data_IF_256052486037
#
_entry.id   IF_256052486037
#
_cell.length_a   1.000
_cell.length_b   1.000
_cell.length_c   1.000
_cell.angle_alpha   90.00
_cell.angle_beta   90.00
_cell.angle_gamma   90.00
#
_symmetry.space_group_name_H-M   'P 1'
#
loop_
_entity.id
_entity.type
_entity.pdbx_description
1 polymer ?
#
# COMPACT_ATOMS: atom_id res chain seq x y z
N UNK A 1 -15.67 3.53 12.22
CA UNK A 1 -14.48 3.94 11.72
C UNK A 1 -14.65 5.23 10.39
N UNK A 2 -14.35 6.10 10.63
CA UNK A 2 -14.46 7.34 9.16
C UNK A 2 -13.30 7.02 8.47
N UNK A 3 -13.43 5.95 7.55
CA UNK A 3 -12.64 6.30 6.39
C UNK A 3 -13.52 5.99 4.65
N UNK A 4 -12.93 6.41 4.09
CA UNK A 4 -12.61 7.18 2.69
C UNK A 4 -12.64 5.97 1.60
N UNK A 5 -11.80 4.96 1.84
CA UNK A 5 -11.36 3.70 0.86
C UNK A 5 -11.34 3.33 1.49
N UNK A 6 -11.68 1.71 1.56
CA UNK A 6 -11.19 0.23 1.87
C UNK A 6 -10.74 -0.38 0.89
N UNK A 7 -9.61 -1.14 0.98
CA UNK A 7 -9.13 -1.97 0.25
C UNK A 7 -9.18 -3.23 0.28
N UNK A 8 -9.80 -4.70 -0.63
CA UNK A 8 -10.43 -5.72 -0.38
C UNK A 8 -9.61 -6.43 -1.21
N UNK A 9 -8.75 -7.96 -0.64
CA UNK A 9 -8.37 -8.89 -1.77
C UNK A 9 -6.85 -8.70 -0.86
N UNK A 10 -5.82 -9.35 -2.12
CA UNK A 10 -4.53 -10.34 -1.45
C UNK A 10 -3.51 -9.22 -2.21
N UNK A 11 -2.80 -8.90 -1.99
CA UNK A 11 -1.63 -8.26 -2.47
C UNK A 11 -0.05 -8.90 -2.85
N UNK A 12 0.38 -10.05 -1.63
CA UNK A 12 1.19 -10.55 -1.94
C UNK A 12 1.22 -11.76 -1.95
N UNK A 13 0.38 -12.85 -1.52
CA UNK A 13 0.34 -14.51 -2.40
C UNK A 13 -0.80 -15.02 -2.77
N UNK A 14 -0.87 -15.04 -3.94
CA UNK A 14 -2.36 -15.53 -4.76
C UNK A 14 -2.73 -17.22 -3.72
N UNK A 15 -1.62 -18.20 -2.74
CA UNK A 15 -2.34 -18.77 -2.11
C UNK A 15 -2.88 -18.87 -0.88
N UNK A 16 -2.27 -17.84 -0.11
CA UNK A 16 -2.93 -16.72 0.80
C UNK A 16 -4.26 -16.50 0.97
N UNK A 17 -4.83 -16.31 -0.12
CA UNK A 17 -6.26 -15.78 -0.06
C UNK A 17 -6.90 -16.15 0.85
N UNK A 18 -7.59 -15.84 1.65
CA UNK A 18 -8.82 -16.30 2.74
C UNK A 18 -10.16 -16.08 2.37
N UNK A 19 -10.18 -15.58 1.05
CA UNK A 19 -11.70 -15.45 -0.02
C UNK A 19 -11.64 -15.59 -1.37
N UNK A 20 -12.13 -16.41 -1.77
CA UNK A 20 -12.57 -15.91 -3.51
C UNK A 20 -13.07 -14.71 -3.98
N UNK A 21 -12.76 -14.72 -4.77
CA UNK A 21 -12.98 -12.93 -5.71
C UNK A 21 -14.74 -12.61 -5.29
N UNK A 22 -15.92 -13.97 -6.06
CA UNK A 22 -17.01 -13.86 -5.82
C UNK A 22 -17.22 -13.14 -4.11
N UNK A 23 -16.62 -13.78 -2.93
CA UNK A 23 -17.03 -13.42 -2.02
C UNK A 23 -16.34 -12.42 -1.57
N UNK A 24 -15.25 -11.99 -2.16
CA UNK A 24 -14.65 -10.38 -1.87
C UNK A 24 -15.79 -9.51 -2.75
N UNK A 25 -16.52 -9.93 -3.23
CA UNK A 25 -17.43 -8.89 -3.91
C UNK A 25 -18.64 -8.88 -3.44
N UNK A 26 -19.08 -9.75 -2.46
CA UNK A 26 -19.96 -10.29 -1.52
C UNK A 26 -19.88 -9.62 -0.73
N UNK A 27 -18.87 -9.61 0.01
CA UNK A 27 -18.51 -8.83 0.86
C UNK A 27 -18.18 -6.82 1.19
N UNK A 28 -17.66 -6.65 -0.04
CA UNK A 28 -17.56 -5.13 -0.74
C UNK A 28 -19.30 -4.84 -0.38
N UNK A 29 -20.13 -5.49 -1.45
CA UNK A 29 -21.72 -5.06 -1.61
C UNK A 29 -22.02 -5.17 0.17
N UNK A 30 -21.68 -6.27 0.49
CA UNK A 30 -22.06 -5.89 2.23
C UNK A 30 -21.85 -4.49 2.94
N UNK A 31 -20.56 -4.29 2.76
CA UNK A 31 -19.85 -3.03 3.14
C UNK A 31 -20.44 -1.83 2.85
N UNK A 32 -20.46 -1.37 1.44
CA UNK A 32 -21.57 -0.58 0.38
C UNK A 32 -22.37 -0.54 1.35
N UNK A 33 -23.45 -1.00 2.49
CA UNK A 33 -24.57 -0.61 2.81
C UNK A 33 -23.87 -0.54 4.04
N UNK A 34 -23.29 -0.38 4.70
CA UNK A 34 -22.46 -0.49 6.16
C UNK A 34 -21.84 0.72 6.40
N UNK A 35 -21.27 1.66 4.79
CA UNK A 35 -20.44 2.52 5.06
C UNK A 35 -20.61 3.76 2.98
N UNK A 36 -19.99 4.87 3.91
CA UNK A 36 -19.96 5.28 2.55
C UNK A 36 -18.64 5.41 2.05
N UNK A 37 -17.70 4.70 2.05
CA UNK A 37 -16.02 4.58 1.81
C UNK A 37 -16.07 3.86 0.37
N UNK A 38 -15.44 4.15 -0.75
CA UNK A 38 -15.06 3.80 -1.82
C UNK A 38 -14.59 2.15 -1.41
N UNK A 39 -14.90 0.96 -2.18
CA UNK A 39 -13.79 -0.02 -2.10
C UNK A 39 -13.58 -1.06 -3.40
N UNK A 40 -12.08 -0.94 -3.41
CA UNK A 40 -11.10 -1.34 -3.95
C UNK A 40 -10.56 -2.65 -4.11
N UNK A 41 -10.66 -3.45 -5.43
CA UNK A 41 -10.04 -4.82 -4.79
C UNK A 41 -8.46 -4.43 -5.44
N UNK A 42 -7.79 -5.05 -4.15
CA UNK A 42 -6.47 -5.42 -4.79
C UNK A 42 -5.84 -6.15 -5.67
N UNK A 43 -4.82 -5.71 -6.61
CA UNK A 43 -4.54 -6.86 -7.46
C UNK A 43 -2.81 -7.70 -6.63
N UNK A 44 -2.38 -8.57 -6.76
CA UNK A 44 -0.81 -9.13 -6.87
C UNK A 44 0.16 -8.26 -7.10
N UNK A 45 1.03 -7.92 -5.96
CA UNK A 45 2.31 -7.27 -6.58
C UNK A 45 2.86 -8.07 -7.34
N UNK A 46 3.31 -9.30 -7.55
CA UNK A 46 4.33 -10.41 -8.00
C UNK A 46 3.37 -11.74 -8.90
N UNK A 47 3.27 -11.60 -10.46
CA UNK A 47 2.93 -12.88 -10.80
C UNK A 47 3.52 -13.55 -11.41
N UNK A 48 3.44 -14.73 -11.20
CA UNK A 48 4.79 -15.80 -11.27
C UNK A 48 3.55 -16.67 -12.11
N UNK A 49 2.70 -17.16 -11.95
CA UNK A 49 2.12 -18.32 -12.93
C UNK A 49 1.08 -17.91 -13.85
N UNK A 50 0.71 -18.94 -14.78
CA UNK A 50 -0.30 -18.47 -15.32
C UNK A 50 -1.73 -18.65 -15.08
N UNK A 51 -1.85 -19.45 -13.80
CA UNK A 51 -2.80 -19.30 -12.41
C UNK A 51 -3.12 -18.26 -12.11
N UNK A 52 -1.91 -17.47 -11.77
CA UNK A 52 -2.32 -16.20 -11.06
C UNK A 52 -2.90 -14.53 -12.33
N UNK A 53 -2.19 -14.97 -13.02
CA UNK A 53 -2.42 -13.88 -14.52
C UNK A 53 -3.88 -14.02 -14.59
N UNK A 54 -4.35 -15.86 -14.71
CA UNK A 54 -5.54 -16.02 -14.83
C UNK A 54 -7.05 -15.32 -13.97
N UNK A 55 -6.26 -15.48 -12.74
CA UNK A 55 -7.39 -15.13 -11.65
C UNK A 55 -7.43 -13.70 -11.21
N UNK A 56 -6.01 -13.17 -12.09
CA UNK A 56 -5.52 -11.22 -11.91
C UNK A 56 -7.01 -10.85 -13.47
N UNK A 57 -6.72 -11.45 -13.85
CA UNK A 57 -7.27 -10.92 -15.35
C UNK A 57 -8.80 -11.41 -14.69
N UNK A 58 -9.58 -12.08 -14.56
CA UNK A 58 -11.06 -12.04 -13.76
C UNK A 58 -11.31 -11.23 -12.65
N UNK A 59 -10.21 -10.89 -11.75
CA UNK A 59 -10.31 -9.37 -10.63
C UNK A 59 -10.48 -8.71 -11.80
N UNK A 60 -9.59 -7.97 -12.85
CA UNK A 60 -9.71 -7.00 -13.50
C UNK A 60 -11.41 -6.66 -14.18
N UNK A 61 -11.72 -7.90 -14.51
CA UNK A 61 -13.04 -7.80 -15.45
C UNK A 61 -14.42 -8.28 -14.29
N UNK A 62 -14.06 -7.83 -13.23
CA UNK A 62 -14.93 -7.53 -12.04
C UNK A 62 -16.28 -6.91 -12.14
N UNK A 63 -16.65 -5.86 -12.97
CA UNK A 63 -17.40 -5.35 -13.66
C UNK A 63 -17.87 -4.22 -12.37
N UNK A 64 -17.51 -4.33 -11.27
CA UNK A 64 -18.37 -3.48 -10.34
C UNK A 64 -17.46 -2.49 -9.77
N UNK A 65 -16.35 -2.99 -9.11
CA UNK A 65 -15.62 -2.41 -8.05
C UNK A 65 -14.20 -2.18 -8.70
N UNK A 66 -13.63 -0.40 -8.79
CA UNK A 66 -12.20 -0.54 -9.15
C UNK A 66 -11.19 -1.33 -8.42
N UNK A 67 -10.13 -1.57 -9.06
CA UNK A 67 -8.82 -1.97 -8.89
C UNK A 67 -7.62 -1.20 -8.69
N UNK A 68 -6.88 -1.75 -7.81
CA UNK A 68 -5.34 -1.27 -7.79
C UNK A 68 -4.34 -2.48 -8.20
N UNK A 69 -4.42 -1.97 -9.49
CA UNK A 69 -3.20 -2.33 -10.16
C UNK A 69 -1.58 -2.59 -9.58
N UNK A 70 -1.32 -3.33 -9.41
CA UNK A 70 0.21 -3.53 -8.75
C UNK A 70 0.98 -4.06 -9.54
N UNK A 71 0.79 -4.99 -10.71
CA UNK A 71 1.51 -5.42 -11.64
C UNK A 71 1.17 -4.83 -12.76
N UNK A 72 2.20 -4.90 -13.52
CA UNK A 72 1.82 -4.14 -15.41
C UNK A 72 0.77 -5.25 -16.33
N UNK A 73 0.31 -6.64 -15.78
CA UNK A 73 -0.67 -7.36 -16.82
C UNK A 73 -1.95 -6.60 -15.86
N UNK A 74 -2.45 -6.36 -14.82
CA UNK A 74 -3.19 -5.41 -14.48
C UNK A 74 -3.80 -4.45 -15.09
N UNK A 75 -2.82 -3.55 -15.10
CA UNK A 75 -2.75 -2.11 -15.97
C UNK A 75 -3.16 -3.12 -17.38
N UNK A 76 -2.21 -3.51 -17.91
CA UNK A 76 -2.92 -3.87 -19.41
C UNK A 76 -4.23 -4.47 -19.40
N UNK A 77 -4.83 -5.26 -18.46
CA UNK A 77 -6.05 -6.03 -18.83
C UNK A 77 -7.23 -4.46 -18.48
N UNK A 78 -6.79 -3.52 -17.43
CA UNK A 78 -7.60 -2.51 -17.31
C UNK A 78 -7.73 -1.44 -18.51
N UNK A 79 -6.82 -1.07 -19.09
CA UNK A 79 -6.09 -0.44 -20.03
C UNK A 79 -6.87 -0.59 -21.71
N UNK A 80 -6.73 -1.64 -21.81
CA UNK A 80 -7.84 -2.32 -22.97
C UNK A 80 -9.16 -2.39 -22.55
N UNK A 81 -10.14 -2.14 -21.67
CA UNK A 81 -11.60 -2.41 -21.14
C UNK A 81 -11.73 -0.57 -21.03
N UNK A 82 -10.48 0.04 -21.35
CA UNK A 82 -11.23 1.44 -20.45
C UNK A 82 -11.43 1.90 -18.86
N UNK A 83 -11.05 0.84 -18.53
CA UNK A 83 -11.45 0.71 -16.80
C UNK A 83 -10.73 1.92 -15.78
N UNK A 84 -10.93 2.94 -15.09
CA UNK A 84 -10.65 3.35 -14.29
C UNK A 84 -10.21 2.39 -13.31
N UNK A 85 -8.77 2.84 -12.76
CA UNK A 85 -8.06 2.03 -11.77
C UNK A 85 -6.49 3.01 -10.87
N UNK A 86 -6.22 2.24 -9.53
CA UNK A 86 -5.34 2.63 -9.13
C UNK A 86 -4.29 2.23 -9.22
N UNK A 87 -3.44 3.30 -9.35
CA UNK A 87 -2.01 2.27 -9.43
C UNK A 87 -0.92 1.92 -8.40
N UNK A 88 -0.73 1.18 -7.87
CA UNK A 88 -0.63 0.82 -6.94
C UNK A 88 0.80 1.07 -6.42
N UNK A 89 1.76 0.87 -5.00
CA UNK A 89 3.36 1.17 -5.27
C UNK A 89 4.20 0.20 -6.03
N UNK A 90 3.76 -1.37 -6.47
CA UNK A 90 4.65 -1.99 -6.60
C UNK A 90 4.88 -1.40 -8.41
N UNK A 91 4.12 -1.00 -8.66
CA UNK A 91 4.31 -0.25 -10.31
C UNK A 91 5.59 0.78 -10.50
N UNK A 92 6.20 0.71 -9.13
CA UNK A 92 7.37 1.60 -9.11
C UNK A 92 7.06 2.86 -10.02
N UNK A 93 6.14 3.64 -10.09
CA UNK A 93 6.46 5.14 -10.16
C UNK A 93 7.02 6.12 -9.70
N UNK A 94 8.34 6.77 -10.39
CA UNK A 94 8.83 8.06 -9.44
C UNK A 94 9.08 9.24 -10.36
N UNK A 95 7.93 9.47 -11.55
CA UNK A 95 8.38 11.08 -11.94
C UNK A 95 6.69 10.93 -12.58
N UNK A 96 6.74 12.77 -13.05
CA UNK A 96 5.35 12.62 -13.88
C UNK A 96 5.37 11.93 -15.38
N UNK A 97 6.46 11.68 -15.78
CA UNK A 97 5.74 11.16 -17.52
C UNK A 97 5.58 9.89 -17.30
N UNK A 98 6.12 8.68 -16.46
CA UNK A 98 5.58 7.98 -16.39
C UNK A 98 4.26 7.84 -15.93
N UNK A 99 3.30 8.76 -15.00
CA UNK A 99 2.18 9.38 -14.52
C UNK A 99 1.57 9.80 -15.38
N UNK A 100 1.62 10.27 -16.34
CA UNK A 100 1.14 10.66 -17.82
C UNK A 100 0.94 9.38 -18.49
N UNK A 101 1.42 9.00 -19.24
CA UNK A 101 1.54 7.20 -19.63
C UNK A 101 0.48 6.95 -19.15
N UNK A 102 0.40 5.90 -17.87
CA UNK A 102 -0.07 5.60 -16.96
C UNK A 102 -1.71 6.15 -16.85
N UNK A 103 -1.61 7.66 -16.63
CA UNK A 103 -3.08 8.05 -16.47
C UNK A 103 -4.06 8.19 -17.94
N UNK A 104 -3.16 8.47 -18.80
CA UNK A 104 -2.95 7.56 -20.39
C UNK A 104 -4.31 6.74 -20.82
N UNK A 105 -3.64 5.66 -20.11
CA UNK A 105 -4.27 4.56 -19.92
C UNK A 105 -5.45 4.39 -19.09
N UNK A 106 -5.97 5.22 -18.48
CA UNK A 106 -7.27 4.96 -17.32
C UNK A 106 -6.60 5.10 -15.71
N UNK A 107 -5.15 5.19 -15.19
CA UNK A 107 -4.95 5.41 -13.64
C UNK A 107 -5.67 6.32 -13.57
N UNK A 108 -6.49 6.56 -12.14
CA UNK A 108 -6.92 8.05 -11.74
C UNK A 108 -6.75 8.07 -10.30
N UNK A 109 -5.60 7.10 -9.76
CA UNK A 109 -4.94 7.54 -8.33
C UNK A 109 -3.83 7.00 -8.34
N UNK A 110 -2.96 7.27 -7.88
CA UNK A 110 -1.55 6.86 -7.82
C UNK A 110 -1.37 6.50 -6.36
N UNK A 111 -0.60 5.76 -5.88
CA UNK A 111 0.18 5.38 -4.64
C UNK A 111 1.56 5.03 -4.90
N UNK A 112 2.43 6.71 -4.34
CA UNK A 112 3.85 6.49 -4.51
C UNK A 112 4.54 5.19 -3.99
N UNK A 113 5.59 4.92 -4.77
CA UNK A 113 6.49 3.73 -3.56
C UNK A 113 7.06 4.70 -2.40
N UNK A 114 7.23 3.44 -1.16
CA UNK A 114 7.53 3.96 -0.08
C UNK A 114 8.41 4.66 0.22
N UNK A 115 9.22 4.87 -1.10
CA UNK A 115 10.60 5.88 -0.69
C UNK A 115 10.74 6.83 -0.76
N UNK A 116 9.20 7.37 -1.08
CA UNK A 116 9.40 8.68 -2.10
C UNK A 116 9.02 9.33 -0.82
N UNK A 117 10.38 10.76 -0.43
CA UNK A 117 9.83 11.77 0.75
C UNK A 117 8.99 12.82 -0.34
N UNK A 118 8.54 13.39 1.20
CA UNK A 118 7.81 14.45 1.14
C UNK A 118 8.02 15.55 -0.01
N UNK A 119 9.18 15.75 0.01
CA UNK A 119 10.19 16.98 -0.69
C UNK A 119 10.06 16.28 -2.25
N UNK A 120 10.16 15.16 -2.80
CA UNK A 120 10.36 14.26 -3.74
C UNK A 120 8.75 13.82 -4.49
N UNK A 121 7.60 13.85 -3.48
CA UNK A 121 6.41 13.75 -4.03
C UNK A 121 6.14 14.70 -4.52
N UNK A 122 6.64 16.06 -3.97
CA UNK A 122 6.07 17.71 -4.39
C UNK A 122 6.08 17.89 -5.81
N UNK A 123 7.51 18.04 -6.33
CA UNK A 123 8.47 17.40 -7.47
C UNK A 123 8.08 16.78 -8.54
N UNK A 124 7.30 15.85 -7.82
CA UNK A 124 6.75 14.62 -9.08
C UNK A 124 5.15 15.11 -9.31
N UNK A 125 4.39 15.85 -8.48
CA UNK A 125 3.18 16.43 -8.51
C UNK A 125 3.10 17.61 -9.35
N UNK A 126 4.11 18.39 -9.22
CA UNK A 126 4.85 19.46 -9.89
C UNK A 126 4.82 19.03 -11.50
N UNK A 127 5.85 18.32 -11.92
CA UNK A 127 5.63 17.58 -12.89
C UNK A 127 4.55 17.50 -13.69
N UNK A 128 3.74 16.65 -12.61
CA UNK A 128 2.70 15.67 -13.17
C UNK A 128 1.30 17.54 -13.74
N UNK A 129 1.39 18.06 -12.88
CA UNK A 129 0.41 19.04 -13.22
C UNK A 129 1.19 19.75 -14.87
N UNK A 130 2.11 19.93 -14.93
CA UNK A 130 2.53 20.37 -16.16
C UNK A 130 2.41 19.76 -17.38
N UNK A 131 2.03 18.37 -16.52
CA UNK A 131 1.65 17.63 -17.57
C UNK A 131 0.12 17.25 -17.90
N UNK A 132 -0.45 18.31 -17.31
CA UNK A 132 -2.17 18.28 -17.42
C UNK A 132 -2.53 17.15 -16.47
N UNK A 133 -2.46 16.53 -15.45
CA UNK A 133 -2.52 15.43 -14.62
C UNK A 133 -3.57 15.97 -13.17
N UNK A 134 -4.18 17.21 -12.96
CA UNK A 134 -4.86 17.75 -12.50
C UNK A 134 -5.94 16.84 -11.32
N UNK A 135 -6.41 16.26 -12.11
CA UNK A 135 -7.39 14.90 -11.53
C UNK A 135 -6.78 13.91 -10.94
N UNK A 136 -5.45 13.70 -10.84
CA UNK A 136 -4.73 12.28 -10.42
C UNK A 136 -4.95 12.17 -8.90
N UNK A 137 -5.45 11.63 -8.48
CA UNK A 137 -5.89 11.46 -7.15
C UNK A 137 -4.42 11.03 -6.44
N UNK A 138 -3.46 11.31 -5.65
CA UNK A 138 -2.54 10.60 -4.91
C UNK A 138 -2.88 10.36 -3.18
N UNK A 139 -2.18 9.12 -3.17
CA UNK A 139 -2.60 8.47 -2.04
C UNK A 139 -1.07 8.14 -1.33
N UNK A 140 -0.81 8.97 0.07
CA UNK A 140 0.56 8.51 0.29
C UNK A 140 0.36 7.60 1.65
N UNK A 141 0.91 6.26 1.93
CA UNK A 141 1.80 5.26 2.82
C UNK A 141 2.05 6.26 3.96
N UNK A 142 0.84 6.15 5.47
CA UNK A 142 1.26 7.02 6.30
C UNK A 142 1.17 6.17 7.59
N UNK A 143 1.31 4.77 7.56
CA UNK A 143 1.53 3.69 8.64
C UNK A 143 0.62 2.54 8.46
N UNK A 144 1.96 1.69 8.86
CA UNK A 144 2.45 0.49 9.06
C UNK A 144 3.70 0.22 8.79
N UNK A 145 4.01 -1.17 8.35
CA UNK A 145 5.04 -1.59 8.25
C UNK A 145 5.74 -1.61 6.21
N UNK A 146 6.46 -0.95 5.68
CA UNK A 146 6.96 -0.30 4.36
C UNK A 146 6.93 -1.52 3.65
N UNK A 147 6.07 -2.22 2.53
CA UNK A 147 6.46 -2.88 1.44
C UNK A 147 8.04 -2.71 1.09
N UNK A 148 8.96 -3.37 1.31
CA UNK A 148 9.92 -2.31 0.48
C UNK A 148 10.36 -3.36 -0.61
N UNK A 149 10.19 -5.22 -0.68
CA UNK A 149 10.62 -5.63 -2.25
C UNK A 149 9.83 -6.96 -1.68
N UNK A 150 9.41 -7.49 -3.45
CA UNK A 150 8.96 -8.85 -3.42
C UNK A 150 9.84 -9.46 -3.95
N UNK A 151 9.46 -11.03 -3.79
CA UNK A 151 10.39 -12.27 -4.30
C UNK A 151 10.13 -13.72 -4.80
N UNK A 152 10.18 -13.99 -5.89
CA UNK A 152 9.78 -15.33 -5.86
C UNK A 152 9.62 -16.21 -5.07
N UNK A 153 10.40 -16.26 -3.97
CA UNK A 153 10.43 -17.24 -2.97
C UNK A 153 9.78 -17.21 -1.60
N UNK A 154 9.25 -17.76 -1.07
CA UNK A 154 8.25 -17.35 0.17
C UNK A 154 9.25 -17.78 0.72
N UNK A 155 9.67 -17.03 2.06
CA UNK A 155 10.65 -16.69 2.97
C UNK A 155 9.82 -17.35 4.14
N UNK A 156 8.86 -17.37 4.35
CA UNK A 156 8.07 -17.51 5.57
C UNK A 156 8.07 -19.16 5.32
N UNK A 157 7.82 -20.02 4.15
CA UNK A 157 7.76 -21.17 4.21
C UNK A 157 9.31 -21.66 4.19
N UNK A 158 10.29 -20.94 3.73
CA UNK A 158 11.79 -21.57 3.82
C UNK A 158 12.06 -21.32 5.31
N UNK A 159 11.76 -20.67 5.99
CA UNK A 159 11.79 -20.45 7.41
C UNK A 159 11.70 -21.73 8.25
N UNK A 160 10.42 -22.18 7.53
CA UNK A 160 9.55 -23.74 8.23
C UNK A 160 9.47 -24.60 6.98
N UNK A 161 11.23 -24.44 6.24
CA UNK A 161 11.96 -26.01 5.92
C UNK A 161 10.87 -26.41 4.63
N UNK A 162 9.92 -25.95 4.25
CA UNK A 162 9.06 -25.81 3.47
C UNK A 162 9.18 -25.49 1.88
N UNK A 163 8.67 -26.37 1.13
CA UNK A 163 8.52 -25.91 -0.28
C UNK A 163 7.52 -25.03 -0.77
N UNK A 164 7.80 -23.94 -1.54
CA UNK A 164 6.45 -22.83 -1.42
C UNK A 164 5.39 -23.43 -2.02
N UNK A 165 5.44 -24.61 -2.88
CA UNK A 165 4.72 -25.72 -3.83
C UNK A 165 3.49 -26.37 -2.39
N UNK A 166 4.40 -26.41 -1.54
CA UNK A 166 3.46 -27.17 -0.23
C UNK A 166 4.14 -26.48 0.79
N UNK A 167 3.36 -25.53 1.26
CA UNK A 167 3.87 -24.60 2.03
C UNK A 167 3.16 -24.98 3.42
N UNK A 168 1.74 -25.25 3.51
CA UNK A 168 0.99 -25.44 4.26
C UNK A 168 0.26 -24.75 4.92
N UNK A 169 0.22 -23.18 4.12
CA UNK A 169 0.07 -21.79 4.82
C UNK A 169 0.31 -21.71 5.98
N UNK A 170 1.92 -22.15 6.26
CA UNK A 170 2.65 -21.70 7.49
C UNK A 170 2.08 -20.63 7.49
N UNK A 171 2.35 -19.40 7.08
CA UNK A 171 2.70 -17.70 7.15
C UNK A 171 1.52 -17.91 8.09
N UNK A 172 0.56 -18.43 8.31
CA UNK A 172 -0.82 -18.48 8.70
C UNK A 172 -0.52 -17.88 10.55
N UNK A 173 0.86 -18.62 10.90
CA UNK A 173 1.20 -18.59 12.34
C UNK A 173 1.64 -17.37 12.58
N UNK A 174 1.89 -16.52 11.45
CA UNK A 174 2.87 -15.01 11.74
C UNK A 174 1.71 -14.40 10.97
N UNK A 175 0.78 -13.38 12.09
CA UNK A 175 0.23 -12.59 11.06
C UNK A 175 0.71 -11.01 11.52
N UNK A 176 1.81 -11.13 11.91
CA UNK A 176 2.40 -9.64 12.09
C UNK A 176 4.02 -10.26 10.90
N UNK A 177 4.00 -10.89 10.41
CA UNK A 177 5.05 -11.73 9.75
C UNK A 177 6.43 -11.89 10.68
N UNK A 178 7.59 -12.84 10.39
CA UNK A 178 8.95 -13.35 11.00
C UNK A 178 9.67 -12.08 11.30
N UNK A 179 10.30 -11.27 12.04
CA UNK A 179 11.14 -10.28 12.32
C UNK A 179 12.58 -10.97 12.09
N UNK A 180 13.69 -10.40 11.31
CA UNK A 180 14.45 -10.29 11.01
C UNK A 180 15.62 -9.69 11.45
N UNK A 181 16.06 -9.90 12.58
CA UNK A 181 17.24 -9.03 13.71
C UNK A 181 18.71 -8.81 13.31
N UNK A 182 19.07 -8.19 13.30
CA UNK A 182 20.53 -7.54 13.38
C UNK A 182 21.33 -8.34 14.55
N UNK A 183 22.29 -8.86 14.61
CA UNK A 183 23.19 -9.98 15.69
C UNK A 183 22.87 -8.52 16.78
N UNK A 184 23.14 -7.55 17.15
CA UNK A 184 22.83 -6.70 17.90
C UNK A 184 21.38 -6.38 18.45
N UNK A 185 20.54 -7.45 17.50
CA UNK A 185 18.85 -7.91 17.90
C UNK A 185 18.18 -6.10 17.27
N UNK A 186 18.34 -5.15 16.72
CA UNK A 186 17.78 -4.44 16.20
C UNK A 186 16.80 -5.13 15.01
N UNK A 187 15.58 -4.60 14.95
CA UNK A 187 14.64 -5.13 13.65
C UNK A 187 15.14 -4.23 12.51
N UNK A 188 15.40 -4.95 11.70
CA UNK A 188 16.05 -4.78 10.51
C UNK A 188 14.58 -5.07 9.46
N UNK A 189 14.83 -5.90 9.39
CA UNK A 189 12.95 -6.34 8.53
C UNK A 189 11.90 -7.67 8.87
N UNK A 190 11.30 -7.47 8.82
CA UNK A 190 9.83 -8.53 8.60
C UNK A 190 9.44 -9.07 7.49
N UNK A 191 9.64 -10.49 7.63
CA UNK A 191 9.26 -11.20 6.10
C UNK A 191 7.67 -11.93 6.63
N UNK A 192 7.24 -11.79 5.33
CA UNK A 192 5.51 -11.67 5.13
C UNK A 192 5.68 -12.68 3.69
N UNK A 193 5.95 -13.76 3.66
CA UNK A 193 5.64 -14.98 2.63
C UNK A 193 6.80 -13.96 1.92
N UNK A 194 6.22 -13.88 0.78
CA UNK A 194 7.00 -13.50 -0.63
C UNK A 194 7.26 -11.90 -0.65
N UNK A 195 6.39 -11.29 0.53
CA UNK A 195 7.41 -9.82 0.47
C UNK A 195 8.03 -9.63 2.19
N UNK A 196 9.18 -8.70 1.39
CA UNK A 196 10.26 -8.11 2.59
C UNK A 196 9.44 -6.59 3.32
N UNK A 197 9.31 -6.38 4.77
CA UNK A 197 8.63 -5.40 5.07
C UNK A 197 9.79 -4.49 5.84
N UNK A 198 9.91 -3.16 6.22
CA UNK A 198 10.44 -2.21 7.18
C UNK A 198 10.16 -3.22 8.89
N UNK A 199 11.52 -3.35 9.17
CA UNK A 199 11.42 -4.17 10.82
C UNK A 199 10.88 -3.56 12.11
N UNK A 200 10.47 -1.86 11.48
CA UNK A 200 9.92 -1.04 12.34
C UNK A 200 8.43 -0.28 11.60
N UNK A 201 7.56 -0.11 12.61
CA UNK A 201 6.29 0.61 11.80
C UNK A 201 6.94 1.42 11.25
N UNK A 202 6.48 2.34 10.25
CA UNK A 202 6.37 3.56 9.79
C UNK A 202 4.76 4.40 10.41
N UNK A 203 5.54 5.32 10.95
CA UNK A 203 4.27 6.48 11.21
C UNK A 203 4.41 7.83 11.16
N UNK A 204 3.89 8.16 10.18
CA UNK A 204 3.33 9.78 10.03
C UNK A 204 2.36 10.94 10.82
N UNK A 205 2.15 10.25 11.74
CA UNK A 205 0.63 10.80 12.38
C UNK A 205 1.55 11.95 13.14
N UNK A 206 2.37 12.28 13.65
CA UNK A 206 3.59 13.48 14.23
C UNK A 206 3.51 14.97 12.99
N UNK A 207 3.87 13.59 12.04
CA UNK A 207 4.29 14.56 10.29
C UNK A 207 3.10 15.04 9.58
N UNK A 208 1.81 14.90 10.79
CA UNK A 208 0.77 15.24 9.45
C UNK A 208 0.21 16.38 8.92
N UNK A 209 1.21 17.46 9.40
CA UNK A 209 0.82 18.69 8.93
C UNK A 209 1.48 18.61 7.33
N UNK A 210 3.00 18.13 7.35
CA UNK A 210 3.79 17.87 6.29
C UNK A 210 2.69 17.09 5.24
N UNK A 211 1.97 16.15 5.88
CA UNK A 211 1.43 15.50 4.98
C UNK A 211 0.16 16.21 4.28
N UNK A 212 -0.49 16.81 4.73
CA UNK A 212 -1.73 17.50 4.17
C UNK A 212 -0.86 18.67 3.25
N UNK A 213 0.13 19.29 3.67
CA UNK A 213 0.92 20.32 2.33
C UNK A 213 1.41 19.74 1.32
N UNK A 214 1.37 18.53 1.46
CA UNK A 214 2.15 17.39 0.30
C UNK A 214 1.36 17.64 -0.79
N UNK A 215 0.08 17.66 -1.17
CA UNK A 215 -0.21 17.18 -2.10
C UNK A 215 -0.92 16.17 -2.18
N UNK A 216 -1.26 15.32 -1.15
CA UNK A 216 -1.81 13.97 -0.82
C UNK A 216 -3.27 14.17 -0.27
N UNK A 217 -3.81 13.47 -1.10
CA UNK A 217 -5.53 13.29 -1.08
C UNK A 217 -5.90 12.76 -0.34
N UNK A 218 -5.40 11.43 -0.01
CA UNK A 218 -5.48 10.10 0.48
C UNK A 218 -4.50 9.51 1.46
N UNK A 219 -4.56 9.38 2.93
CA UNK A 219 -3.68 8.66 3.63
C UNK A 219 -3.89 7.01 4.31
N UNK A 220 -2.93 6.22 3.48
CA UNK A 220 -2.92 5.25 2.94
C UNK A 220 -2.19 4.34 5.17
N UNK A 221 -3.47 3.98 5.49
CA UNK A 221 -2.92 3.16 6.69
C UNK A 221 -3.35 1.51 6.42
N UNK A 222 -2.25 1.14 6.70
CA UNK A 222 -1.85 -0.49 6.19
C UNK A 222 -2.22 -1.42 7.46
N UNK A 223 -2.79 -2.22 7.80
CA UNK A 223 -3.83 -2.90 8.71
C UNK A 223 -2.73 -3.74 9.31
N UNK A 224 -2.76 -3.92 10.94
CA UNK A 224 -2.40 -5.01 11.75
C UNK A 224 -3.34 -5.72 12.53
N UNK A 225 -2.80 -7.11 13.12
CA UNK A 225 -3.37 -7.80 13.76
C UNK A 225 -4.06 -6.78 15.06
N UNK A 226 -3.59 -5.79 15.89
CA UNK A 226 -3.96 -5.14 16.82
C UNK A 226 -3.83 -3.95 16.94
N UNK A 227 -4.77 -3.26 17.31
CA UNK A 227 -4.47 -1.91 17.67
C UNK A 227 -5.20 -0.44 16.29
N UNK A 228 -5.93 -1.29 15.37
CA UNK A 228 -6.19 -0.23 14.14
C UNK A 228 -6.96 0.57 14.53
N UNK A 229 -7.92 0.00 15.32
CA UNK A 229 -9.07 1.15 15.62
C UNK A 229 -8.90 2.45 16.49
N UNK A 230 -7.94 2.47 17.08
CA UNK A 230 -7.26 3.38 17.73
C UNK A 230 -6.28 4.36 16.65
N UNK A 231 -5.53 3.73 15.70
CA UNK A 231 -4.54 4.23 14.92
C UNK A 231 -5.25 5.16 14.09
N UNK A 232 -6.58 4.30 13.45
CA UNK A 232 -7.54 5.10 13.01
C UNK A 232 -8.09 6.29 13.68
N UNK A 233 -8.49 6.23 14.64
CA UNK A 233 -9.15 7.19 15.12
C UNK A 233 -8.22 8.27 15.95
N UNK A 234 -6.75 7.89 15.81
CA UNK A 234 -5.85 8.84 16.04
C UNK A 234 -5.61 9.80 14.25
N UNK A 235 -5.34 8.90 13.61
CA UNK A 235 -5.23 9.86 12.10
C UNK A 235 -6.75 10.91 11.86
N UNK A 236 -8.11 10.48 12.20
CA UNK A 236 -9.12 11.08 12.27
C UNK A 236 -9.41 12.39 13.16
N UNK A 237 -8.88 12.22 14.33
CA UNK A 237 -8.24 13.53 15.14
C UNK A 237 -7.87 14.31 14.73
N UNK A 238 -6.57 14.08 14.30
CA UNK A 238 -5.49 15.51 13.71
C UNK A 238 -6.57 15.61 12.06
N UNK A 239 -6.52 14.73 11.47
CA UNK A 239 -7.91 15.07 10.21
C UNK A 239 -9.02 16.59 10.43
N UNK A 240 -9.39 16.22 11.59
CA UNK A 240 -10.64 16.66 11.88
C UNK A 240 -10.31 18.38 12.97
N UNK A 241 -8.78 18.66 12.96
CA UNK A 241 -8.35 19.91 13.82
C UNK A 241 -7.27 19.75 14.55
N UNK A 242 -7.60 18.58 15.32
CA UNK A 242 -6.97 18.31 16.43
C UNK A 242 -5.23 18.09 16.18
N UNK A 243 -3.88 18.66 17.05
CA UNK A 243 -2.85 18.69 17.21
C UNK A 243 -2.70 17.68 16.73
N UNK A 244 -1.34 17.37 15.94
CA UNK A 244 -0.92 16.16 16.06
C UNK A 244 0.18 16.01 16.94
N UNK A 245 0.33 14.72 17.28
CA UNK A 245 1.15 14.23 18.72
C UNK A 245 3.01 14.49 18.18
N UNK A 246 3.36 15.05 19.19
CA UNK A 246 4.78 15.92 19.36
C UNK A 246 5.76 14.68 18.99
N UNK A 247 5.61 13.58 19.77
CA UNK A 247 6.17 12.21 18.94
C UNK A 247 5.03 10.78 19.10
N UNK A 248 5.59 9.92 18.59
CA UNK A 248 4.90 8.99 18.04
C UNK A 248 5.98 7.22 17.62
N UNK A 249 5.45 6.43 18.41
CA UNK A 249 6.35 5.57 17.99
C UNK A 249 6.03 5.40 16.31
N UNK A 250 7.62 4.23 15.75
CA UNK A 250 8.01 3.99 14.84
C UNK A 250 8.60 4.89 13.97
N UNK A 251 8.95 4.45 12.73
CA UNK A 251 10.15 5.45 11.83
C UNK A 251 9.30 6.51 11.00
N UNK A 252 9.87 7.06 10.19
CA UNK A 252 9.77 8.55 9.34
C UNK A 252 10.70 8.99 8.30
N UNK A 253 11.87 8.04 8.60
CA UNK A 253 12.89 8.51 7.22
C UNK A 253 12.76 8.62 6.42
N UNK A 254 12.18 7.91 5.05
CA UNK A 254 11.93 7.87 4.55
C UNK A 254 11.20 8.88 3.56
N UNK A 255 9.91 9.46 4.62
CA UNK A 255 9.75 10.90 4.14
C UNK A 255 10.27 11.75 4.43
N UNK A 256 11.61 12.07 5.78
CA UNK A 256 12.17 13.38 5.36
C UNK A 256 13.64 13.08 4.85
N UNK A 257 13.53 12.32 3.63
CA UNK A 257 14.38 12.14 2.74
C UNK A 257 16.05 11.13 3.44
N UNK A 258 15.67 11.01 4.38
CA UNK A 258 16.45 9.73 5.25
C UNK A 258 16.51 8.24 5.41
N UNK A 259 17.22 7.49 5.73
CA UNK A 259 17.04 5.90 6.06
C UNK A 259 16.04 5.50 6.67
N UNK A 260 15.03 4.79 5.86
CA UNK A 260 13.88 4.28 6.66
C UNK A 260 13.58 4.15 7.97
N UNK A 261 14.14 3.45 8.32
CA UNK A 261 14.80 2.97 9.77
C UNK A 261 14.23 4.33 11.24
N UNK A 262 14.78 5.15 10.29
CA UNK A 262 15.02 6.30 11.53
C UNK A 262 13.84 6.97 11.48
N UNK A 263 14.01 7.76 13.25
CA UNK A 263 13.02 8.61 13.61
C UNK A 263 13.52 9.86 12.97
N UNK A 264 13.07 10.91 12.41
CA UNK A 264 13.85 12.04 12.17
C UNK A 264 12.23 13.39 12.85
N UNK A 265 13.05 13.95 13.60
CA UNK A 265 12.41 14.89 14.43
C UNK A 265 11.68 16.25 13.25
N UNK A 266 10.74 16.79 13.02
CA UNK A 266 10.43 17.78 12.05
C UNK A 266 11.67 18.60 12.68
N UNK A 267 12.28 19.33 11.13
CA UNK A 267 13.59 20.33 10.97
C UNK A 267 12.19 21.27 11.02
N UNK A 268 12.01 22.35 12.32
CA UNK A 268 11.54 23.20 11.68
C UNK A 268 10.84 24.03 10.70
N UNK A 269 10.02 24.07 9.62
CA UNK A 269 9.96 25.17 8.83
C UNK A 269 10.45 26.99 9.15
N UNK A 270 11.70 26.66 8.58
CA UNK A 270 12.09 27.92 8.81
C UNK A 270 11.63 28.31 7.10
#
# INVERSE_FOLDING_TARGET
>A
QPLDVIYLGETVCAKRRALSLNDWQALARELAQATRAELVLSGLALIEAASELSSLRRLCENGELRVEANDMAAVYYLSQRGVPFVGGPALNLYNGHALAELYSWGMRRWIPPVEVSGKLLRGVLDQAAQLGLEQLQTEVFAYGHLPLAYSARCFTARAENRPKDDCQFCCQQYPEGIPLLSQEGEALFTLNGIQTMSGKVSNLLADYRSLEHSGADLLRLSPRAQGMAEVIAAFDRVRKGAAPPLAVEGCNGYWHGRPGMLRAEEAGLC
#
